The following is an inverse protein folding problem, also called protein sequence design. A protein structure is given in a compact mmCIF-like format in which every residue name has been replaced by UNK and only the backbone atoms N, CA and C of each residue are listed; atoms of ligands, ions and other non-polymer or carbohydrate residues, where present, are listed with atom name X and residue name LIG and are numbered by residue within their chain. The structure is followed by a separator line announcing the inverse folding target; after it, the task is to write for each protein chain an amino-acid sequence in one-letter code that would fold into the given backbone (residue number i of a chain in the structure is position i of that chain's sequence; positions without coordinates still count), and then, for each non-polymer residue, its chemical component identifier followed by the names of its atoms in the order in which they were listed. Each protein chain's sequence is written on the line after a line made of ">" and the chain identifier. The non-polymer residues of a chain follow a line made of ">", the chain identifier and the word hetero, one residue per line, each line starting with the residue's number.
data_IF_034564324178
#
_entry.id   IF_034564324178
#
_cell.length_a   1.000
_cell.length_b   1.000
_cell.length_c   1.000
_cell.angle_alpha   90.00
_cell.angle_beta   90.00
_cell.angle_gamma   90.00
#
_symmetry.space_group_name_H-M   'P 1'
#
loop_
_entity.id
_entity.type
_entity.pdbx_description
1 polymer ?
#
# COMPACT_ATOMS: atom_id res chain seq x y z
N UNK A 1 -9.74 -1.91 -22.01
CA UNK A 1 -9.92 -3.33 -21.07
C UNK A 1 -10.55 -3.36 -20.51
N UNK A 2 -10.95 -2.41 -19.39
CA UNK A 2 -12.13 -1.79 -18.00
C UNK A 2 -13.20 -1.88 -19.11
N UNK A 3 -13.30 -1.24 -20.41
CA UNK A 3 -14.62 -1.05 -21.06
C UNK A 3 -14.83 -2.28 -21.43
N UNK A 4 -14.32 -3.07 -22.09
CA UNK A 4 -14.84 -4.35 -22.82
C UNK A 4 -15.37 -5.70 -21.74
N UNK A 5 -14.73 -5.62 -20.60
CA UNK A 5 -15.18 -6.57 -18.89
C UNK A 5 -16.32 -5.81 -18.82
N UNK A 6 -16.72 -4.12 -18.84
CA UNK A 6 -18.31 -3.79 -18.29
C UNK A 6 -19.14 -4.18 -19.45
N UNK A 7 -18.80 -4.25 -20.13
CA UNK A 7 -19.25 -4.46 -21.98
C UNK A 7 -20.13 -6.27 -21.56
N UNK A 8 -18.98 -7.10 -21.15
CA UNK A 8 -19.12 -8.78 -20.81
C UNK A 8 -20.03 -9.00 -19.48
N UNK A 9 -19.98 -8.01 -18.71
CA UNK A 9 -20.82 -8.85 -17.14
C UNK A 9 -21.89 -7.41 -17.26
N UNK A 10 -22.51 -6.79 -18.24
CA UNK A 10 -23.63 -6.16 -18.16
C UNK A 10 -24.36 -6.71 -18.52
N UNK A 11 -26.34 -6.76 -17.66
CA UNK A 11 -27.07 -6.99 -17.54
C UNK A 11 -26.76 -8.88 -17.15
N UNK A 12 -25.75 -9.09 -16.48
CA UNK A 12 -25.41 -11.03 -16.09
C UNK A 12 -25.77 -10.91 -14.92
N UNK A 13 -26.33 -12.05 -13.95
CA UNK A 13 -26.47 -12.30 -12.74
C UNK A 13 -24.70 -13.06 -12.21
N UNK A 14 -24.53 -12.34 -11.61
CA UNK A 14 -22.99 -12.93 -10.84
C UNK A 14 -23.42 -13.38 -9.47
N UNK A 15 -23.32 -14.46 -9.47
CA UNK A 15 -23.71 -14.78 -7.78
C UNK A 15 -22.47 -14.93 -7.35
N UNK A 16 -21.08 -15.43 -8.02
CA UNK A 16 -19.74 -15.80 -7.89
C UNK A 16 -18.75 -14.94 -7.97
N UNK A 17 -17.79 -15.22 -7.25
CA UNK A 17 -16.47 -14.26 -7.66
C UNK A 17 -15.99 -14.95 -9.11
N UNK A 18 -16.06 -16.48 -9.07
CA UNK A 18 -15.27 -16.79 -9.34
C UNK A 18 -15.27 -16.92 -11.21
N UNK A 19 -16.94 -16.54 -11.69
CA UNK A 19 -17.78 -16.09 -12.89
C UNK A 19 -16.86 -14.85 -13.29
N UNK A 20 -17.13 -14.08 -12.65
CA UNK A 20 -16.02 -12.88 -12.92
C UNK A 20 -14.83 -13.17 -13.49
N UNK A 21 -14.10 -14.00 -13.01
CA UNK A 21 -12.59 -14.21 -14.04
C UNK A 21 -12.73 -15.00 -15.33
N UNK A 22 -14.21 -15.63 -15.33
CA UNK A 22 -14.70 -16.25 -16.76
C UNK A 22 -14.62 -15.32 -17.21
N UNK A 23 -15.60 -13.69 -17.18
CA UNK A 23 -16.05 -12.78 -17.96
C UNK A 23 -14.81 -12.22 -18.05
N UNK A 24 -14.11 -11.75 -17.16
CA UNK A 24 -12.66 -10.99 -17.71
C UNK A 24 -11.90 -11.64 -18.70
N UNK A 25 -11.81 -12.50 -18.32
CA UNK A 25 -11.13 -13.65 -19.29
C UNK A 25 -11.22 -13.88 -20.87
N UNK A 26 -12.85 -14.09 -21.20
CA UNK A 26 -13.58 -13.58 -22.45
C UNK A 26 -13.88 -12.21 -22.70
N UNK A 27 -13.74 -11.00 -21.86
CA UNK A 27 -14.34 -9.89 -22.65
C UNK A 27 -13.21 -9.85 -23.62
N UNK A 28 -12.67 -9.96 -24.27
CA UNK A 28 -11.44 -9.62 -25.50
C UNK A 28 -11.15 -11.02 -25.87
N UNK A 29 -11.78 -11.75 -27.22
CA UNK A 29 -11.83 -12.97 -28.13
C UNK A 29 -10.21 -12.42 -29.12
N UNK A 30 -10.38 -11.10 -29.63
CA UNK A 30 -9.21 -10.56 -30.83
C UNK A 30 -8.62 -9.85 -30.09
N UNK A 31 -7.24 -9.72 -30.47
CA UNK A 31 -6.47 -10.70 -30.44
C UNK A 31 -6.00 -11.89 -30.61
N UNK A 32 -6.47 -12.00 -28.45
CA UNK A 32 -6.13 -13.06 -27.80
C UNK A 32 -7.15 -12.39 -26.26
N UNK A 33 -7.59 -13.62 -25.93
CA UNK A 33 -8.53 -13.40 -24.52
C UNK A 33 -7.34 -12.95 -23.63
N UNK A 34 -8.25 -12.23 -22.43
CA UNK A 34 -7.23 -11.83 -21.15
C UNK A 34 -6.83 -12.97 -20.21
N UNK A 35 -5.37 -12.51 -19.60
CA UNK A 35 -5.16 -13.81 -18.69
C UNK A 35 -5.30 -13.06 -17.41
N UNK A 36 -6.55 -13.67 -16.70
CA UNK A 36 -6.42 -13.26 -15.46
C UNK A 36 -5.85 -13.57 -14.52
N UNK A 37 -5.01 -12.73 -13.38
CA UNK A 37 -4.10 -13.54 -12.34
C UNK A 37 -5.08 -13.43 -10.83
N UNK A 38 -5.51 -14.31 -9.99
CA UNK A 38 -5.47 -13.77 -8.35
C UNK A 38 -3.94 -13.40 -7.98
N UNK A 39 -4.73 -11.73 -7.57
CA UNK A 39 -3.77 -11.40 -6.83
C UNK A 39 -3.21 -12.01 -5.74
N UNK A 40 -2.14 -12.50 -5.33
CA UNK A 40 -1.54 -13.17 -4.15
C UNK A 40 -0.66 -12.48 -3.14
N UNK A 41 -0.36 -12.59 -1.80
CA UNK A 41 0.15 -11.40 -1.49
C UNK A 41 1.95 -11.79 -1.80
N UNK A 42 2.41 -12.36 -2.65
CA UNK A 42 3.34 -12.12 -3.38
C UNK A 42 3.60 -10.87 -4.20
N UNK A 43 2.20 -10.45 -4.80
CA UNK A 43 2.29 -9.27 -5.55
C UNK A 43 2.86 -7.78 -4.79
N UNK A 44 2.77 -7.96 -3.53
CA UNK A 44 2.60 -6.82 -2.45
C UNK A 44 3.92 -6.97 -1.72
N UNK A 45 4.46 -6.02 -1.87
CA UNK A 45 6.24 -5.21 -1.70
C UNK A 45 5.87 -5.64 -0.13
N UNK A 46 7.09 -6.22 0.70
CA UNK A 46 6.67 -6.72 1.69
C UNK A 46 7.47 -5.61 2.63
N UNK A 47 6.28 -4.69 3.56
CA UNK A 47 6.81 -4.03 4.64
C UNK A 47 6.74 -3.92 5.96
N UNK A 48 6.73 -5.68 6.48
CA UNK A 48 7.14 -5.78 7.61
C UNK A 48 8.40 -5.37 8.41
N UNK A 49 9.37 -5.75 7.20
CA UNK A 49 10.79 -4.99 8.03
C UNK A 49 10.96 -3.30 7.46
N UNK A 50 9.97 -2.32 8.23
CA UNK A 50 10.37 -1.03 7.86
C UNK A 50 10.45 -0.51 9.02
N UNK A 51 11.31 0.58 9.23
CA UNK A 51 11.49 1.42 10.58
C UNK A 51 10.87 2.81 10.01
N UNK A 52 10.18 3.09 11.36
CA UNK A 52 9.33 4.20 10.91
C UNK A 52 9.48 5.19 12.00
N UNK A 53 9.41 6.43 11.86
CA UNK A 53 9.52 7.36 12.80
C UNK A 53 8.10 7.75 13.47
N UNK A 54 7.92 7.72 15.08
CA UNK A 54 6.90 8.01 15.15
C UNK A 54 6.30 9.19 15.08
N UNK A 55 6.64 10.20 15.46
CA UNK A 55 6.67 11.59 14.80
C UNK A 55 7.58 11.87 13.67
N UNK A 56 6.57 13.11 13.41
CA UNK A 56 8.05 14.01 12.40
C UNK A 56 8.08 15.23 13.26
N UNK A 57 7.83 15.72 14.49
CA UNK A 57 8.16 16.57 15.00
C UNK A 57 9.83 17.08 14.78
N UNK A 58 10.15 18.04 14.59
CA UNK A 58 11.71 18.60 14.47
C UNK A 58 12.46 18.45 15.95
N UNK A 59 11.91 18.43 17.13
CA UNK A 59 12.56 18.24 18.21
C UNK A 59 11.25 17.90 19.16
N UNK A 60 12.21 17.83 20.39
CA UNK A 60 10.92 17.17 21.72
C UNK A 60 11.23 18.04 22.75
N UNK A 61 11.59 19.11 22.78
CA UNK A 61 11.89 20.09 23.94
C UNK A 61 10.35 20.95 23.58
N UNK A 62 10.75 21.72 25.10
CA UNK A 62 9.36 22.70 25.28
C UNK A 62 10.07 24.21 24.61
N UNK A 63 9.60 24.69 23.27
CA UNK A 63 10.36 26.16 23.33
C UNK A 63 10.72 25.50 21.46
N UNK A 64 10.67 24.23 20.84
CA UNK A 64 10.84 23.80 19.95
C UNK A 64 9.80 23.97 18.93
N UNK A 65 10.02 24.31 17.34
CA UNK A 65 9.20 24.41 16.27
C UNK A 65 7.57 22.95 16.81
N UNK A 66 6.97 23.74 16.76
CA UNK A 66 5.61 23.12 16.01
C UNK A 66 5.84 22.16 14.75
N UNK A 67 4.76 21.11 14.40
CA UNK A 67 5.35 20.35 13.50
C UNK A 67 4.26 21.29 12.15
N UNK A 68 3.62 22.16 12.62
CA UNK A 68 2.98 22.94 11.40
C UNK A 68 4.18 24.57 10.71
N UNK A 69 5.06 24.25 11.66
CA UNK A 69 6.20 25.38 10.70
C UNK A 69 7.19 24.41 9.77
N UNK A 70 6.86 23.39 10.18
CA UNK A 70 8.29 22.34 8.99
C UNK A 70 7.13 22.74 7.18
N UNK A 71 8.22 23.54 6.51
CA UNK A 71 7.54 23.92 5.62
C UNK A 71 8.43 22.87 4.13
N UNK A 72 9.15 22.41 4.85
CA UNK A 72 9.84 21.22 3.39
C UNK A 72 10.36 20.32 4.53
N UNK A 73 10.21 18.75 3.90
CA UNK A 73 10.83 17.96 3.96
C UNK A 73 11.41 16.97 3.03
N UNK A 74 12.48 16.24 3.13
CA UNK A 74 13.72 15.66 2.18
C UNK A 74 13.99 14.83 3.13
N UNK A 75 12.95 13.36 1.94
CA UNK A 75 13.56 11.71 2.57
C UNK A 75 15.22 11.55 2.02
N UNK A 76 16.07 10.95 2.38
CA UNK A 76 17.24 10.58 2.13
C UNK A 76 17.35 8.95 1.60
N UNK A 77 18.13 8.57 0.65
CA UNK A 77 18.32 7.41 0.58
C UNK A 77 19.09 6.40 2.05
N UNK A 78 19.22 7.22 2.43
CA UNK A 78 20.26 6.48 4.05
C UNK A 78 19.21 6.30 4.96
N UNK A 79 18.14 6.26 4.84
CA UNK A 79 16.69 6.24 5.94
C UNK A 79 16.38 7.44 6.64
N UNK A 80 17.47 8.82 6.66
CA UNK A 80 17.27 9.87 7.42
C UNK A 80 16.17 10.99 6.53
N UNK A 81 16.00 11.40 7.24
CA UNK A 81 14.94 12.85 7.15
C UNK A 81 15.48 14.26 7.90
N UNK A 82 15.41 14.97 6.64
CA UNK A 82 15.36 16.16 6.86
C UNK A 82 14.70 17.13 6.47
N UNK A 83 14.47 18.92 7.36
CA UNK A 83 13.32 19.16 7.22
C UNK A 83 13.73 20.70 6.98
N UNK A 84 13.38 21.61 7.12
CA UNK A 84 13.44 23.36 6.54
C UNK A 84 11.90 24.00 7.35
N UNK A 85 12.19 24.75 7.79
CA UNK A 85 11.32 26.25 8.45
C UNK A 85 11.22 26.98 7.55
N UNK A 86 12.24 27.68 6.83
CA UNK A 86 12.06 28.35 5.80
C UNK A 86 12.49 28.24 4.53
N UNK A 87 11.48 28.53 3.34
CA UNK A 87 11.91 28.11 2.35
C UNK A 87 13.34 28.80 2.01
N UNK A 88 14.06 29.82 2.29
CA UNK A 88 14.99 30.71 2.07
C UNK A 88 15.99 29.76 3.26
N UNK A 89 16.21 28.88 4.04
CA UNK A 89 17.25 27.78 5.02
C UNK A 89 17.79 27.72 3.58
N UNK A 90 19.22 27.51 3.51
CA UNK A 90 20.14 27.34 2.50
C UNK A 90 20.59 25.67 2.97
N UNK A 91 20.99 25.51 4.58
CA UNK A 91 21.15 24.26 4.82
C UNK A 91 20.07 23.78 5.35
N UNK A 92 19.49 22.16 5.57
CA UNK A 92 18.88 21.16 5.89
C UNK A 92 19.24 21.06 6.95
N UNK A 93 18.27 20.58 8.37
CA UNK A 93 18.39 20.02 9.63
C UNK A 93 18.03 18.96 9.43
N UNK A 94 18.61 18.18 10.25
CA UNK A 94 18.34 16.32 10.50
C UNK A 94 16.97 16.10 11.50
N UNK A 95 15.76 15.65 11.34
CA UNK A 95 15.30 14.83 12.25
C UNK A 95 16.08 13.79 13.05
N UNK A 96 16.43 14.53 14.19
CA UNK A 96 17.56 13.86 15.84
C UNK A 96 16.23 12.95 16.23
N UNK A 97 15.42 11.93 15.48
CA UNK A 97 14.31 11.24 16.24
C UNK A 97 14.94 9.38 15.97
N UNK A 98 14.61 8.80 16.85
CA UNK A 98 14.77 7.42 16.95
C UNK A 98 13.92 6.63 16.08
N UNK A 99 14.23 5.86 15.15
CA UNK A 99 13.04 5.31 14.48
C UNK A 99 13.03 3.99 15.45
N UNK A 100 11.75 3.21 15.16
CA UNK A 100 11.30 2.10 15.80
C UNK A 100 11.17 1.39 14.85
N UNK A 101 11.38 -0.02 14.78
CA UNK A 101 11.18 -1.36 14.44
C UNK A 101 9.70 -1.75 14.86
N UNK A 102 9.12 -1.32 13.66
CA UNK A 102 7.15 -2.22 13.84
C UNK A 102 7.85 -3.84 13.46
N UNK A 103 7.52 -4.31 14.49
CA UNK A 103 7.42 -6.21 14.85
C UNK A 103 5.37 -6.79 14.02
N UNK A 104 5.41 -6.43 13.16
CA UNK A 104 3.78 -7.03 12.52
C UNK A 104 3.33 -8.10 12.83
N UNK A 105 2.92 -8.41 14.26
CA UNK A 105 2.31 -9.18 14.99
C UNK A 105 1.60 -10.12 13.83
N UNK A 106 1.76 -10.95 13.74
CA UNK A 106 0.95 -12.34 12.63
C UNK A 106 -0.61 -11.97 12.39
N UNK A 107 -1.12 -10.99 11.26
CA UNK A 107 -2.38 -11.11 11.26
C UNK A 107 -2.91 -12.68 10.81
N UNK A 108 -3.58 -12.98 12.30
CA UNK A 108 -3.46 -14.97 11.67
C UNK A 108 -5.18 -14.28 11.17
N UNK A 109 -4.75 -14.96 10.27
CA UNK A 109 -6.22 -15.34 9.01
C UNK A 109 -6.64 -16.36 9.39
N UNK A 110 -7.50 -16.69 10.27
CA UNK A 110 -7.98 -18.24 10.45
C UNK A 110 -8.75 -18.46 9.18
N UNK A 111 -8.05 -19.75 8.83
CA UNK A 111 -8.45 -20.18 7.41
C UNK A 111 -9.40 -21.94 8.04
N UNK A 112 -10.51 -21.42 8.60
CA UNK A 112 -11.81 -22.40 8.37
C UNK A 112 -12.00 -22.70 6.68
N UNK A 113 -11.48 -23.49 6.70
CA UNK A 113 -11.29 -24.63 5.82
C UNK A 113 -12.43 -24.87 5.16
N UNK A 114 -13.02 -24.35 3.74
CA UNK A 114 -14.50 -24.84 3.35
C UNK A 114 -14.07 -26.49 3.38
N UNK A 115 -14.62 -27.36 4.58
CA UNK A 115 -15.11 -28.75 4.32
C UNK A 115 -15.44 -29.18 3.09
N UNK A 116 -14.77 -30.21 2.32
CA UNK A 116 -15.58 -30.59 0.87
C UNK A 116 -16.57 -31.63 1.15
N UNK A 117 -17.82 -31.49 0.80
CA UNK A 117 -19.25 -32.51 1.26
C UNK A 117 -19.31 -33.30 -0.36
N UNK A 118 -17.86 -34.61 0.14
CA UNK A 118 -18.02 -35.49 -1.03
C UNK A 118 -19.54 -36.18 -1.06
N UNK A 119 -20.46 -36.07 -2.07
CA UNK A 119 -21.90 -36.34 -2.33
C UNK A 119 -21.18 -37.78 -3.61
#
# INVERSE_FOLDING_TARGET
>A
MHSAIERGIRNKDISVLVDYVTYCENARLSPFPYKVFYLDNALFKDFSNLEYDSSIRPRRKVGDPPIMDIKQLKYNQDGKIQYKLRHTDVEWQEFNQRSVKLFVTNFVRDQTTHKERKI
#
